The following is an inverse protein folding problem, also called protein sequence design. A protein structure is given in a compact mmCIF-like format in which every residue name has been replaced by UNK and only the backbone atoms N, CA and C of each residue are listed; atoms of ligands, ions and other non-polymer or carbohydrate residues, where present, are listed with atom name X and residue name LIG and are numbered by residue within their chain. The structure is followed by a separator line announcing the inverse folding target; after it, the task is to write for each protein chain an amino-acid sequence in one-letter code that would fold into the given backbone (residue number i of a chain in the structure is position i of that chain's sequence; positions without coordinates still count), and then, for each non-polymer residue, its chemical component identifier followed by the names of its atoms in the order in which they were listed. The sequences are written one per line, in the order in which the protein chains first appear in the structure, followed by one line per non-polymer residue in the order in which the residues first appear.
data_IF_179782094528
#
_entry.id   IF_179782094528
#
_cell.length_a   1.000
_cell.length_b   1.000
_cell.length_c   1.000
_cell.angle_alpha   90.00
_cell.angle_beta   90.00
_cell.angle_gamma   90.00
#
_symmetry.space_group_name_H-M   'P 1'
#
loop_
_entity.id
_entity.type
_entity.pdbx_description
1 polymer ?
#
# COMPACT_ATOMS: atom_id res chain seq x y z
N UNK A 1 9.66 -4.88 -11.29
CA UNK A 1 9.07 -3.52 -11.07
C UNK A 1 10.38 -2.28 -11.41
N UNK A 2 10.45 -1.88 -12.46
CA UNK A 2 10.94 -0.75 -12.64
C UNK A 2 10.59 0.39 -11.68
N UNK A 3 11.98 1.41 -12.00
CA UNK A 3 12.56 2.61 -10.70
C UNK A 3 12.24 2.39 -9.35
N UNK A 4 11.36 1.13 -8.84
CA UNK A 4 11.01 1.04 -6.94
C UNK A 4 12.31 1.39 -6.54
N UNK A 5 13.20 0.59 -6.88
CA UNK A 5 14.58 0.81 -5.75
C UNK A 5 15.46 2.49 -5.56
N UNK A 6 14.71 3.25 -7.03
CA UNK A 6 14.96 4.64 -7.30
C UNK A 6 14.09 5.48 -6.01
N UNK A 7 12.52 5.22 -6.32
CA UNK A 7 11.34 5.69 -5.84
C UNK A 7 12.02 5.40 -4.40
N UNK A 8 12.07 4.22 -3.70
CA UNK A 8 12.33 4.03 -2.15
C UNK A 8 13.55 4.75 -1.42
N UNK A 9 14.26 4.96 -2.41
CA UNK A 9 15.79 6.04 -2.14
C UNK A 9 15.11 7.34 -2.06
N UNK A 10 14.37 7.84 -3.17
CA UNK A 10 14.37 9.39 -2.99
C UNK A 10 12.74 9.60 -2.23
N UNK A 11 12.08 8.74 -1.80
CA UNK A 11 11.20 9.05 -0.58
C UNK A 11 12.07 8.76 0.44
N UNK A 12 12.96 8.26 0.97
CA UNK A 12 13.59 8.04 2.39
C UNK A 12 14.44 9.66 2.27
N UNK A 13 15.43 10.14 1.41
CA UNK A 13 15.86 11.23 1.04
C UNK A 13 15.00 12.53 1.53
N UNK A 14 13.63 11.88 1.34
CA UNK A 14 12.74 13.54 1.25
C UNK A 14 11.96 13.07 2.86
N UNK A 15 12.46 12.42 3.16
CA UNK A 15 12.27 12.15 4.76
C UNK A 15 10.83 11.39 4.99
N UNK A 16 10.63 10.46 4.30
CA UNK A 16 9.13 9.57 4.39
C UNK A 16 9.55 8.57 5.36
N UNK A 17 8.75 7.79 6.24
CA UNK A 17 9.17 6.69 6.53
C UNK A 17 8.33 5.73 5.66
N UNK A 18 8.64 4.48 5.82
CA UNK A 18 8.25 3.70 4.57
C UNK A 18 7.88 2.22 4.96
N UNK A 19 6.92 1.97 5.16
CA UNK A 19 6.38 0.23 5.69
C UNK A 19 6.38 -0.89 4.63
N UNK A 20 6.23 -1.96 4.74
CA UNK A 20 5.79 -3.05 3.53
C UNK A 20 4.17 -3.72 4.96
N UNK A 21 3.16 -3.57 3.94
CA UNK A 21 2.52 -4.22 4.68
C UNK A 21 1.81 -5.57 3.91
N UNK A 22 1.99 -6.50 3.94
CA UNK A 22 1.99 -7.90 2.89
C UNK A 22 1.19 -8.92 3.52
N UNK A 23 0.46 -9.30 2.81
CA UNK A 23 -0.53 -10.90 3.08
C UNK A 23 0.50 -11.92 2.65
N UNK A 24 1.70 -11.92 2.43
CA UNK A 24 3.11 -12.84 3.11
C UNK A 24 3.20 -13.07 4.41
N UNK A 25 3.42 -14.79 4.86
CA UNK A 25 4.59 -15.12 6.16
C UNK A 25 5.24 -14.27 6.37
N UNK A 26 6.44 -14.64 7.29
CA UNK A 26 7.58 -13.96 7.63
C UNK A 26 9.12 -14.66 7.00
N UNK A 27 8.55 -16.15 6.62
CA UNK A 27 9.86 -16.70 5.72
C UNK A 27 9.76 -16.28 4.15
N UNK A 28 8.62 -15.84 3.51
CA UNK A 28 8.61 -15.46 2.21
C UNK A 28 9.00 -14.16 2.17
N UNK A 29 8.60 -12.87 3.41
CA UNK A 29 9.18 -11.64 3.26
C UNK A 29 10.34 -11.69 3.57
N UNK A 30 11.35 -12.68 4.77
CA UNK A 30 12.44 -12.44 4.96
C UNK A 30 13.35 -12.71 3.91
N UNK A 31 12.76 -14.12 2.83
CA UNK A 31 13.22 -14.07 1.83
C UNK A 31 13.39 -13.25 0.42
N UNK A 32 12.50 -12.53 0.48
CA UNK A 32 12.48 -11.41 -0.70
C UNK A 32 12.75 -10.74 -0.40
N UNK A 33 13.11 -10.08 1.14
CA UNK A 33 13.75 -9.03 0.93
C UNK A 33 15.21 -8.66 1.26
N UNK A 34 15.41 -9.77 1.91
CA UNK A 34 17.39 -10.21 2.33
C UNK A 34 17.99 -10.15 0.79
N UNK A 35 17.19 -11.13 -0.02
CA UNK A 35 17.92 -11.74 -1.23
C UNK A 35 17.65 -10.18 -2.30
N UNK A 36 16.83 -9.85 -2.25
CA UNK A 36 16.80 -8.41 -3.08
C UNK A 36 17.48 -6.90 -2.50
N UNK A 37 17.66 -7.45 -1.55
CA UNK A 37 18.77 -5.95 -0.55
C UNK A 37 17.39 -4.92 -0.78
N UNK A 38 16.18 -5.17 0.00
CA UNK A 38 15.06 -4.51 0.20
C UNK A 38 14.60 -3.84 1.65
N UNK A 39 15.16 -4.91 2.49
CA UNK A 39 15.04 -4.58 3.85
C UNK A 39 15.40 -3.23 4.37
N UNK A 40 16.61 -2.91 3.91
CA UNK A 40 17.04 -1.62 4.37
C UNK A 40 15.97 -0.04 4.49
N UNK A 41 15.13 -0.52 3.06
CA UNK A 41 14.37 0.25 3.10
C UNK A 41 13.20 0.92 3.85
N UNK A 42 13.08 -0.74 4.33
CA UNK A 42 11.80 -0.53 5.29
C UNK A 42 11.70 -0.06 6.89
N UNK A 43 11.64 0.67 7.84
CA UNK A 43 11.07 0.98 9.15
C UNK A 43 10.22 -0.12 9.79
N UNK A 44 9.12 0.23 9.15
CA UNK A 44 8.66 -1.25 9.56
C UNK A 44 8.26 -2.22 8.82
N UNK A 45 7.65 -3.80 8.95
CA UNK A 45 7.33 -4.67 7.93
C UNK A 45 6.77 -5.88 9.17
N UNK A 46 5.48 -5.83 7.97
CA UNK A 46 4.42 -6.57 8.69
C UNK A 46 3.66 -7.65 7.83
N UNK A 47 3.83 -8.82 8.01
CA UNK A 47 3.31 -9.90 7.43
C UNK A 47 1.92 -10.59 7.60
N UNK A 48 1.40 -11.48 7.09
CA UNK A 48 -0.14 -11.64 7.58
C UNK A 48 -0.10 -12.28 9.14
N UNK A 49 1.30 -12.66 9.65
CA UNK A 49 1.41 -13.60 10.58
C UNK A 49 1.52 -12.72 12.05
N UNK A 50 1.32 -11.47 11.66
CA UNK A 50 1.36 -10.06 12.74
C UNK A 50 0.14 -9.79 13.13
N UNK A 51 -0.78 -10.26 12.22
CA UNK A 51 -2.27 -9.30 12.22
C UNK A 51 -3.34 -10.70 12.49
N UNK A 52 -4.36 -9.94 13.30
CA UNK A 52 -5.26 -11.49 13.23
C UNK A 52 -6.76 -11.67 12.43
N UNK A 53 -6.48 -10.49 11.54
CA UNK A 53 -6.85 -10.52 10.31
C UNK A 53 -6.34 -9.78 9.00
N UNK A 54 -6.12 -10.65 8.33
CA UNK A 54 -5.84 -10.64 6.97
C UNK A 54 -6.53 -9.50 5.85
N UNK A 55 -5.88 -8.82 4.48
CA UNK A 55 -6.92 -8.39 3.82
C UNK A 55 -7.83 -8.95 3.55
N UNK A 56 -9.51 -8.47 3.29
CA UNK A 56 -9.45 -6.87 3.01
C UNK A 56 -9.81 -6.14 4.26
N UNK A 57 -9.66 -6.82 5.37
CA UNK A 57 -9.57 -6.27 6.49
C UNK A 57 -8.31 -5.26 6.89
N UNK A 58 -8.58 -4.45 7.70
CA UNK A 58 -7.62 -3.25 7.74
C UNK A 58 -6.27 -3.19 8.81
N UNK A 59 -6.35 -4.29 9.46
CA UNK A 59 -5.39 -5.00 10.52
C UNK A 59 -3.81 -4.48 9.84
N UNK A 60 -3.57 -4.87 8.89
CA UNK A 60 -1.89 -4.77 8.09
C UNK A 60 -1.95 -3.60 8.03
N UNK A 61 -2.63 -2.30 7.61
CA UNK A 61 -2.41 -1.18 7.57
C UNK A 61 -2.45 -0.21 8.48
N UNK A 62 -3.52 -0.70 9.86
CA UNK A 62 -3.45 -0.44 10.94
C UNK A 62 -2.75 -0.34 11.90
N UNK A 63 -1.69 -1.58 11.92
CA UNK A 63 -0.63 -1.73 12.49
C UNK A 63 0.38 -1.43 11.94
N UNK A 64 1.16 -1.26 10.99
CA UNK A 64 2.28 -0.01 10.08
C UNK A 64 2.12 1.00 10.87
N UNK A 65 0.63 1.31 10.53
CA UNK A 65 0.66 2.73 10.85
C UNK A 65 1.07 3.28 12.85
N UNK A 66 0.52 2.45 13.49
CA UNK A 66 0.56 2.05 14.89
C UNK A 66 1.81 1.76 15.20
N UNK A 67 2.70 1.51 14.68
CA UNK A 67 4.40 1.07 14.96
C UNK A 67 5.36 2.34 14.37
N UNK A 68 4.47 2.81 13.44
CA UNK A 68 5.05 4.14 12.94
C UNK A 68 4.88 5.58 14.07
N UNK A 69 3.83 5.27 14.31
CA UNK A 69 3.20 6.28 15.38
C UNK A 69 2.70 7.52 14.35
N UNK A 70 2.16 7.31 13.34
CA UNK A 70 2.06 7.91 12.41
C UNK A 70 0.22 8.04 12.09
N UNK A 71 -0.57 8.89 12.07
CA UNK A 71 -2.10 8.67 11.68
C UNK A 71 -2.23 8.36 10.63
N UNK A 72 -3.32 7.36 9.86
CA UNK A 72 -3.49 7.15 9.06
C UNK A 72 -3.82 7.47 8.13
N UNK A 73 -4.18 8.77 8.25
CA UNK A 73 -4.84 10.20 7.14
C UNK A 73 -3.73 10.88 6.54
N UNK A 74 -2.66 10.10 7.11
CA UNK A 74 -1.05 10.85 6.85
C UNK A 74 -0.16 9.66 6.12
N UNK A 75 -0.60 8.48 5.55
CA UNK A 75 -0.46 7.47 5.09
C UNK A 75 -1.02 7.25 4.19
N UNK A 76 -0.31 6.89 2.61
CA UNK A 76 -0.17 6.30 1.86
C UNK A 76 0.33 4.47 0.92
N UNK A 77 -1.23 4.17 0.56
CA UNK A 77 -1.03 2.73 0.56
C UNK A 77 -0.56 2.63 -0.93
N UNK A 78 0.43 1.72 -1.65
CA UNK A 78 0.89 1.18 -2.81
C UNK A 78 -0.32 -0.39 -2.89
N UNK A 79 -1.25 -0.45 -3.83
CA UNK A 79 -1.71 -1.71 -3.56
C UNK A 79 -2.08 -2.05 -5.49
N UNK A 80 -1.69 -3.23 -6.00
CA UNK A 80 -2.75 -3.63 -6.81
C UNK A 80 -3.38 -4.71 -7.14
N UNK A 81 -4.05 -4.50 -5.70
CA UNK A 81 -4.83 -5.67 -5.43
C UNK A 81 -6.22 -4.96 -4.57
N UNK A 82 -7.83 -5.87 -5.24
CA UNK A 82 -8.97 -5.25 -5.01
C UNK A 82 -9.06 -4.91 -3.68
N UNK A 83 -8.50 -6.15 -2.37
CA UNK A 83 -8.80 -6.66 -1.54
C UNK A 83 -7.52 -5.89 -0.51
N UNK A 84 -6.32 -5.52 -0.83
CA UNK A 84 -5.43 -4.22 -0.38
C UNK A 84 -5.78 -3.16 -0.32
N UNK A 85 -6.63 -2.28 -1.35
CA UNK A 85 -7.17 -1.50 -1.87
C UNK A 85 -8.14 -1.28 -0.64
N UNK A 86 -9.18 -2.12 -0.24
CA UNK A 86 -10.80 -2.21 0.54
C UNK A 86 -9.50 -2.12 2.14
N UNK A 87 -8.85 -3.00 1.98
CA UNK A 87 -8.40 -2.89 3.45
C UNK A 87 -7.41 -1.51 4.21
N UNK A 88 -6.95 -1.07 2.31
CA UNK A 88 -6.55 0.58 3.28
C UNK A 88 -7.40 1.67 3.05
N UNK A 89 -8.44 1.59 2.71
CA UNK A 89 -9.55 2.34 3.13
C UNK A 89 -10.28 2.49 4.36
N UNK A 90 -10.34 1.31 4.63
CA UNK A 90 -10.84 0.88 6.22
C UNK A 90 -9.72 0.95 7.10
N UNK A 91 -8.72 1.41 6.94
CA UNK A 91 -7.85 1.72 7.43
C UNK A 91 -7.59 3.40 7.87
N UNK A 92 -8.79 4.13 6.97
CA UNK A 92 -8.77 5.50 6.77
C UNK A 92 -7.59 5.80 5.91
N UNK A 93 -6.56 5.10 5.11
CA UNK A 93 -5.74 5.36 3.98
C UNK A 93 -6.16 5.41 3.06
N UNK A 94 -5.73 6.67 2.05
CA UNK A 94 -5.40 6.57 0.50
C UNK A 94 -4.77 5.52 -0.06
N UNK A 95 -5.00 5.48 -1.20
CA UNK A 95 -4.44 4.41 -2.10
C UNK A 95 -3.86 4.92 -3.28
N UNK A 96 -2.99 4.62 -3.73
CA UNK A 96 -2.49 4.60 -5.27
C UNK A 96 -2.43 3.02 -6.11
N UNK A 97 -2.93 3.11 -7.02
CA UNK A 97 -3.37 1.62 -7.50
C UNK A 97 -2.35 1.35 -8.49
N UNK A 98 -1.40 0.64 -8.10
CA UNK A 98 -0.18 -0.22 -9.44
C UNK A 98 -0.59 -1.13 -10.39
N UNK A 99 -0.34 -1.10 -11.55
CA UNK A 99 -0.76 -1.97 -13.07
C UNK A 99 0.18 -3.34 -12.91
N UNK A 100 -0.03 -3.96 -11.70
CA UNK A 100 0.73 -5.10 -12.21
C UNK A 100 0.37 -6.46 -12.18
N UNK A 101 -1.29 -6.32 -11.71
CA UNK A 101 -2.78 -7.41 -11.64
C UNK A 101 -3.50 -6.98 -12.07
N UNK A 102 -4.27 -5.72 -11.38
CA UNK A 102 -5.29 -5.02 -12.09
C UNK A 102 -5.48 -3.97 -13.25
N UNK A 103 -6.62 -4.15 -13.93
CA UNK A 103 -6.75 -2.76 -14.97
C UNK A 103 -7.23 -1.59 -14.18
N UNK A 104 -6.54 -0.52 -14.33
CA UNK A 104 -7.09 0.74 -14.29
C UNK A 104 -8.61 1.08 -13.84
N UNK A 105 -9.64 0.60 -14.61
CA UNK A 105 -10.53 -0.01 -14.25
C UNK A 105 -11.34 -0.48 -13.17
N UNK A 106 -10.23 -1.10 -12.88
CA UNK A 106 -10.65 -2.10 -11.92
C UNK A 106 -10.77 -1.97 -10.44
N UNK A 107 -10.03 -0.67 -9.66
CA UNK A 107 -9.80 -0.60 -8.98
C UNK A 107 -10.97 0.50 -8.55
N UNK A 108 -11.39 0.83 -7.09
CA UNK A 108 -12.69 1.56 -6.80
C UNK A 108 -12.32 2.75 -6.70
N UNK A 109 -11.17 3.54 -6.17
CA UNK A 109 -11.47 5.08 -5.94
C UNK A 109 -9.86 5.64 -5.45
N UNK A 110 -8.82 4.77 -6.26
CA UNK A 110 -7.31 5.22 -6.11
C UNK A 110 -7.18 6.88 -6.44
N UNK A 111 -5.95 7.61 -5.69
CA UNK A 111 -5.97 8.47 -6.28
C UNK A 111 -5.43 8.60 -7.47
N UNK A 112 -4.34 7.71 -8.23
CA UNK A 112 -4.24 7.74 -8.93
C UNK A 112 -4.04 6.46 -9.34
N UNK A 113 -3.52 5.90 -10.73
CA UNK A 113 -3.10 4.83 -11.32
C UNK A 113 -1.99 4.82 -11.93
N UNK A 114 -0.89 3.84 -11.55
CA UNK A 114 0.66 4.18 -12.08
C UNK A 114 0.89 2.47 -12.67
N UNK A 115 1.01 2.96 -13.75
CA UNK A 115 1.55 1.07 -14.07
C UNK A 115 3.23 0.85 -13.56
N UNK A 116 3.94 1.85 -13.09
CA UNK A 116 5.57 1.39 -12.49
C UNK A 116 5.63 2.68 -11.89
N UNK A 117 7.01 2.57 -11.19
CA UNK A 117 7.53 3.97 -10.39
C UNK A 117 8.70 4.73 -11.05
N UNK A 118 8.18 4.61 -12.55
CA UNK A 118 9.04 5.16 -13.45
C UNK A 118 8.82 6.66 -13.32
N UNK A 119 7.74 7.43 -13.24
CA UNK A 119 7.03 8.57 -13.16
C UNK A 119 6.89 9.41 -12.34
N UNK A 120 6.84 8.53 -10.95
CA UNK A 120 6.22 8.64 -9.71
C UNK A 120 7.58 9.33 -9.08
N UNK A 121 7.26 10.20 -8.18
CA UNK A 121 8.45 10.88 -7.38
C UNK A 121 7.69 11.26 -5.94
N UNK A 122 8.64 11.82 -4.67
CA UNK A 122 7.78 11.35 -3.32
C UNK A 122 7.40 12.89 -2.74
N UNK A 123 7.40 14.01 -4.14
CA UNK A 123 7.01 15.40 -4.10
C UNK A 123 5.50 15.25 -5.12
N UNK A 124 4.94 14.43 -5.98
CA UNK A 124 4.08 14.09 -6.51
C UNK A 124 3.25 13.45 -5.68
N UNK A 125 3.70 12.38 -4.63
CA UNK A 125 3.03 11.83 -3.55
C UNK A 125 2.29 13.27 -2.68
N UNK A 126 3.04 13.97 -2.37
CA UNK A 126 2.94 14.70 -1.04
C UNK A 126 1.86 15.95 -1.45
N UNK A 127 1.91 16.15 -2.92
CA UNK A 127 1.20 16.80 -3.73
C UNK A 127 -0.72 16.42 -3.66
N UNK A 128 -0.41 14.93 -3.80
CA UNK A 128 -1.72 14.16 -3.94
C UNK A 128 -2.53 13.78 -2.71
N UNK A 129 -1.68 13.83 -1.59
CA UNK A 129 -1.90 13.94 -0.27
C UNK A 129 -2.12 15.07 0.40
N UNK A 130 -2.30 15.97 -0.50
CA UNK A 130 -2.92 17.49 -0.30
C UNK A 130 -3.79 18.03 -0.73
N UNK A 131 -4.04 17.40 -2.12
CA UNK A 131 -5.39 17.54 -2.82
C UNK A 131 -6.50 16.44 -2.22
N UNK A 132 -6.36 15.83 -1.75
CA UNK A 132 -7.17 14.48 -1.22
C UNK A 132 -6.86 14.22 0.29
N UNK A 133 -7.89 15.17 1.10
CA UNK A 133 -7.62 15.14 2.37
C UNK A 133 -8.06 13.39 2.83
N UNK A 134 -9.24 13.26 3.01
CA UNK A 134 -9.86 12.29 3.37
C UNK A 134 -10.02 10.57 2.25
N UNK A 135 -9.94 9.91 3.22
CA UNK A 135 -9.68 8.52 2.29
C UNK A 135 -11.22 7.42 2.05
N UNK A 136 -11.50 7.54 0.66
CA UNK A 136 -12.61 7.11 0.19
C UNK A 136 -13.01 6.02 0.91
N UNK A 137 -14.47 5.62 1.02
CA UNK A 137 -15.07 4.60 1.51
C UNK A 137 -15.32 3.16 0.60
N UNK A 138 -14.82 2.41 1.77
CA UNK A 138 -15.00 1.04 0.28
C UNK A 138 -16.16 0.98 0.03
N UNK A 139 -16.33 0.46 -1.77
CA UNK A 139 -17.58 -0.12 -1.56
C UNK A 139 -18.04 -1.32 -1.95
N UNK A 140 -18.94 -1.47 -0.85
CA UNK A 140 -19.60 -2.62 -0.70
C UNK A 140 -20.36 -3.53 -1.86
N UNK A 141 -20.13 -2.97 -3.52
CA UNK A 141 -21.30 -3.83 -4.65
C UNK A 141 -20.11 -4.46 -5.61
N UNK A 142 -18.90 -3.56 -5.52
CA UNK A 142 -17.48 -4.15 -5.92
C UNK A 142 -16.49 -5.24 -5.49
N UNK A 143 -16.71 -4.87 -4.08
CA UNK A 143 -16.45 -6.48 -2.72
C UNK A 143 -17.13 -7.85 -3.42
N UNK A 144 -18.57 -7.85 -3.30
CA UNK A 144 -19.44 -8.91 -3.68
C UNK A 144 -18.91 -9.77 -4.78
N UNK A 145 -19.14 -8.82 -6.01
CA UNK A 145 -18.60 -9.36 -6.95
C UNK A 145 -17.40 -10.30 -7.53
N UNK A 146 -15.93 -9.80 -6.63
CA UNK A 146 -14.99 -10.79 -6.80
C UNK A 146 -15.08 -11.23 -5.48
N UNK A 147 -16.25 -11.75 -4.76
CA UNK A 147 -16.08 -13.35 -3.83
C UNK A 147 -16.86 -13.84 -4.62
N UNK A 148 -17.68 -13.74 -5.74
CA UNK A 148 -18.38 -14.63 -6.59
C UNK A 148 -17.83 -15.25 -7.65
N UNK A 149 -16.59 -14.94 -8.15
CA UNK A 149 -15.64 -14.92 -9.31
C UNK A 149 -14.26 -15.64 -8.90
N UNK A 150 -14.02 -16.02 -7.82
CA UNK A 150 -13.07 -17.13 -7.04
C UNK A 150 -13.85 -18.46 -5.90
#
# INVERSE_FOLDING_TARGET
MPCLRDFLGAARAASFLITLGTGSGHDTIAYILDHLDLRRYFDVVVGKDDVPKVKPHPDIYTVTAQKLGIPPEQCLVFEDALLGEQAAYRAGMRCIGVRTILEATDFQAPLTVIPDFTHLTPERVLELLQEHLEAPKPDKQLAKRQYMRG
#
